data_IF_883808450558
#
_entry.id   IF_883808450558
#
_cell.length_a   1.000
_cell.length_b   1.000
_cell.length_c   1.000
_cell.angle_alpha   90.00
_cell.angle_beta   90.00
_cell.angle_gamma   90.00
#
_symmetry.space_group_name_H-M   'P 1'
#
loop_
_entity.id
_entity.type
_entity.pdbx_description
1 polymer ?
#
# COMPACT_ATOMS: atom_id res chain seq x y z
N UNK A 1 -1.89 -6.85 -21.10
CA UNK A 1 -2.72 -7.81 -20.53
C UNK A 1 -2.16 -9.38 -19.84
N UNK A 2 -1.48 -10.00 -21.41
CA UNK A 2 -0.60 -11.52 -20.79
C UNK A 2 0.46 -11.55 -19.81
N UNK A 3 1.15 -10.12 -19.69
CA UNK A 3 1.97 -10.09 -18.66
C UNK A 3 1.84 -10.05 -17.41
N UNK A 4 0.45 -9.37 -17.36
CA UNK A 4 0.17 -8.53 -16.13
C UNK A 4 -0.87 -9.92 -15.25
N UNK A 5 -0.67 -10.80 -15.73
CA UNK A 5 -2.10 -12.18 -15.09
C UNK A 5 -1.03 -13.15 -15.03
N UNK A 6 0.55 -13.00 -16.01
CA UNK A 6 1.43 -13.84 -15.48
C UNK A 6 2.20 -13.43 -14.22
N UNK A 7 2.28 -12.17 -14.21
CA UNK A 7 2.57 -11.56 -12.79
C UNK A 7 2.39 -11.81 -11.38
N UNK A 8 1.03 -11.29 -11.77
CA UNK A 8 -0.07 -11.91 -10.50
C UNK A 8 -0.13 -13.45 -10.20
N UNK A 9 0.19 -14.61 -11.43
CA UNK A 9 0.12 -15.98 -11.21
C UNK A 9 1.62 -15.93 -10.28
N UNK A 10 2.62 -15.20 -10.76
CA UNK A 10 3.41 -15.31 -9.31
C UNK A 10 3.36 -14.71 -7.99
N UNK A 11 3.28 -13.71 -7.94
CA UNK A 11 2.49 -12.73 -6.90
C UNK A 11 2.20 -13.93 -6.00
N UNK A 12 1.09 -14.43 -6.20
CA UNK A 12 0.06 -15.07 -5.44
C UNK A 12 1.09 -16.07 -4.80
N UNK A 13 1.84 -16.70 -5.43
CA UNK A 13 2.90 -17.64 -4.79
C UNK A 13 4.06 -16.64 -3.96
N UNK A 14 4.32 -16.11 -3.85
CA UNK A 14 5.18 -15.23 -3.05
C UNK A 14 5.47 -15.12 -1.49
N UNK A 15 3.97 -15.37 -1.04
CA UNK A 15 4.13 -15.36 0.60
C UNK A 15 4.51 -16.89 1.12
N UNK A 16 3.44 -17.93 0.25
CA UNK A 16 3.57 -18.93 0.66
C UNK A 16 4.88 -19.34 0.50
N UNK A 17 5.70 -18.85 -0.66
CA UNK A 17 7.31 -19.53 -0.91
C UNK A 17 7.65 -18.96 0.03
N UNK A 18 8.23 -17.38 0.87
CA UNK A 18 9.02 -17.28 1.94
C UNK A 18 8.38 -17.83 3.01
N UNK A 19 7.07 -17.95 3.40
CA UNK A 19 6.64 -18.49 4.46
C UNK A 19 7.42 -20.28 4.60
N UNK A 20 7.33 -20.79 3.78
CA UNK A 20 7.40 -22.35 4.00
C UNK A 20 9.28 -21.78 3.97
N UNK A 21 9.74 -21.58 2.43
CA UNK A 21 11.31 -21.72 2.85
C UNK A 21 11.75 -20.92 3.55
N UNK A 22 11.30 -19.66 4.25
CA UNK A 22 12.31 -19.01 5.12
C UNK A 22 11.82 -19.41 6.43
N UNK A 23 10.76 -19.54 7.05
CA UNK A 23 10.15 -19.49 8.50
C UNK A 23 10.18 -21.37 8.73
N UNK A 24 9.13 -22.34 8.04
CA UNK A 24 8.75 -23.26 8.19
C UNK A 24 9.93 -24.00 8.12
N UNK A 25 10.66 -24.15 7.03
CA UNK A 25 11.65 -24.99 6.77
C UNK A 25 12.51 -24.95 7.49
N UNK A 26 13.72 -23.74 8.37
CA UNK A 26 14.05 -23.25 9.10
C UNK A 26 14.02 -23.11 10.64
N UNK A 27 12.17 -23.21 10.84
CA UNK A 27 12.25 -23.24 12.38
C UNK A 27 12.31 -21.65 12.83
N UNK A 28 12.38 -20.80 12.06
CA UNK A 28 12.50 -19.54 12.08
C UNK A 28 11.18 -18.97 12.94
N UNK A 29 11.20 -18.05 13.86
CA UNK A 29 10.11 -17.43 14.22
C UNK A 29 9.67 -15.78 13.23
N UNK A 30 8.35 -16.10 13.08
CA UNK A 30 7.90 -15.08 12.19
C UNK A 30 7.29 -13.84 12.72
N UNK A 31 8.09 -12.48 12.70
CA UNK A 31 8.05 -11.43 13.43
C UNK A 31 7.05 -10.24 13.07
N UNK A 32 6.52 -9.20 13.46
CA UNK A 32 5.99 -8.06 13.05
C UNK A 32 6.63 -7.04 11.61
N UNK A 33 7.89 -7.19 11.67
CA UNK A 33 8.31 -6.52 11.03
C UNK A 33 8.25 -7.12 9.58
N UNK A 34 8.33 -8.46 9.57
CA UNK A 34 8.18 -9.64 8.29
C UNK A 34 6.81 -9.70 7.77
N UNK A 35 6.04 -9.51 8.74
CA UNK A 35 4.29 -9.42 8.59
C UNK A 35 4.35 -8.37 7.91
N UNK A 36 4.49 -6.83 8.40
CA UNK A 36 4.19 -5.79 7.77
C UNK A 36 4.96 -5.80 6.12
N UNK A 37 6.00 -6.03 5.83
CA UNK A 37 6.72 -6.14 4.92
C UNK A 37 5.73 -7.41 3.89
N UNK A 38 5.50 -8.52 4.46
CA UNK A 38 4.73 -9.63 3.93
C UNK A 38 3.42 -9.11 3.06
N UNK A 39 2.94 -8.12 4.12
CA UNK A 39 1.64 -7.59 4.07
C UNK A 39 1.64 -6.34 3.27
N UNK A 40 2.25 -5.42 3.43
CA UNK A 40 2.26 -4.41 2.06
C UNK A 40 2.88 -4.58 0.43
N UNK A 41 3.47 -6.50 0.29
CA UNK A 41 3.38 -7.02 -0.66
C UNK A 41 2.42 -7.72 -1.25
N UNK A 42 1.21 -8.03 0.17
CA UNK A 42 0.04 -8.98 -0.51
C UNK A 42 -0.82 -7.84 -0.66
N UNK A 43 -1.33 -6.29 -0.39
CA UNK A 43 -1.85 -5.58 -0.41
C UNK A 43 -1.58 -4.75 -1.82
N UNK A 44 -0.24 -4.69 -2.33
CA UNK A 44 0.31 -4.62 -3.87
C UNK A 44 -0.39 -5.26 -4.83
N UNK A 45 -0.16 -6.72 -4.45
CA UNK A 45 -0.70 -8.06 -5.07
C UNK A 45 -2.31 -7.76 -5.49
N UNK A 46 -3.28 -7.63 -4.33
CA UNK A 46 -4.48 -7.55 -4.36
C UNK A 46 -4.74 -6.20 -5.19
N UNK A 47 -4.47 -5.13 -5.41
CA UNK A 47 -4.40 -4.01 -5.60
C UNK A 47 -4.22 -4.57 -7.25
N UNK A 48 -3.16 -5.23 -7.46
CA UNK A 48 -2.70 -5.45 -9.31
C UNK A 48 -4.26 -6.46 -9.52
N UNK A 49 -5.04 -7.39 -8.85
CA UNK A 49 -6.15 -8.24 -8.73
C UNK A 49 -7.20 -7.48 -9.21
N UNK A 50 -7.44 -6.47 -8.56
CA UNK A 50 -8.25 -5.85 -8.51
C UNK A 50 -8.63 -4.32 -9.58
N UNK A 51 -7.68 -3.74 -9.77
CA UNK A 51 -6.97 -3.45 -11.39
C UNK A 51 -7.12 -4.64 -12.41
N UNK A 52 -6.69 -5.52 -12.96
CA UNK A 52 -7.05 -6.46 -13.68
C UNK A 52 -8.48 -6.52 -13.71
N UNK A 53 -9.23 -6.74 -12.75
CA UNK A 53 -10.65 -7.13 -12.76
C UNK A 53 -11.40 -5.91 -13.51
N UNK A 54 -11.47 -4.36 -13.25
CA UNK A 54 -12.02 -3.21 -13.50
C UNK A 54 -11.78 -3.19 -15.08
N UNK A 55 -10.25 -3.61 -15.45
CA UNK A 55 -9.86 -3.25 -16.78
C UNK A 55 -10.62 -4.45 -17.89
N UNK A 56 -10.61 -5.74 -17.53
CA UNK A 56 -11.07 -6.79 -18.26
C UNK A 56 -12.92 -6.23 -18.21
N UNK A 57 -13.51 -5.22 -17.42
CA UNK A 57 -14.84 -5.42 -17.51
C UNK A 57 -14.90 -4.12 -18.14
N UNK A 58 -13.98 -3.19 -18.29
CA UNK A 58 -14.12 -1.73 -18.44
C UNK A 58 -14.96 -0.92 -18.08
N UNK A 59 -14.20 -0.87 -16.69
CA UNK A 59 -14.67 -0.61 -15.41
C UNK A 59 -13.99 1.04 -15.15
N UNK A 60 -13.92 1.87 -15.68
CA UNK A 60 -12.98 2.92 -15.85
C UNK A 60 -12.60 3.38 -13.99
N UNK A 61 -13.57 3.70 -13.80
CA UNK A 61 -13.71 4.41 -12.06
C UNK A 61 -12.67 3.63 -11.58
N UNK A 62 -11.86 3.83 -10.69
CA UNK A 62 -11.00 3.75 -9.64
C UNK A 62 -9.13 3.32 -10.35
N UNK A 63 -9.17 2.47 -11.09
CA UNK A 63 -7.86 2.55 -12.05
C UNK A 63 -6.84 3.12 -11.63
N UNK A 64 -7.24 4.14 -11.81
CA UNK A 64 -5.94 5.57 -11.25
C UNK A 64 -5.68 4.98 -9.99
N UNK A 65 -7.27 5.21 -9.01
CA UNK A 65 -6.46 5.21 -7.65
C UNK A 65 -5.96 3.35 -6.90
N UNK A 66 -6.39 2.19 -7.68
CA UNK A 66 -5.33 1.64 -7.63
C UNK A 66 -4.50 1.60 -8.26
N UNK A 67 -3.58 2.31 -9.27
CA UNK A 67 -2.88 2.12 -9.79
C UNK A 67 -1.11 3.33 -8.40
N UNK A 68 -1.73 4.37 -8.07
CA UNK A 68 -1.44 5.07 -7.27
C UNK A 68 -1.35 4.46 -5.70
N UNK A 69 -2.15 3.51 -4.96
CA UNK A 69 -2.05 2.52 -4.32
C UNK A 69 -0.69 1.42 -4.46
N UNK A 70 -0.71 0.67 -5.37
CA UNK A 70 0.41 -0.05 -6.44
C UNK A 70 2.02 0.63 -6.21
N UNK A 71 2.02 1.72 -6.27
CA UNK A 71 3.33 2.87 -6.73
C UNK A 71 3.72 3.05 -4.73
N UNK A 72 2.69 3.34 -4.00
CA UNK A 72 2.66 3.96 -2.78
C UNK A 72 3.46 2.37 -2.21
N UNK A 73 2.68 1.29 -2.41
CA UNK A 73 3.29 0.01 -2.28
C UNK A 73 4.50 -0.48 -2.38
N UNK A 74 4.94 -0.15 -3.79
CA UNK A 74 6.46 -0.44 -4.09
C UNK A 74 7.30 -0.07 -3.30
N UNK A 75 7.47 1.62 -3.82
CA UNK A 75 7.65 2.39 -2.87
C UNK A 75 8.38 2.18 -1.20
N UNK A 76 7.22 1.78 -0.71
CA UNK A 76 7.29 1.45 0.98
C UNK A 76 8.10 0.15 0.97
N UNK A 77 8.02 -1.06 -0.06
CA UNK A 77 8.65 -2.31 0.35
C UNK A 77 9.89 -1.63 -0.27
N UNK A 78 10.63 -0.96 -1.02
CA UNK A 78 11.69 -0.32 -1.66
C UNK A 78 12.65 -0.21 -0.27
N UNK A 79 12.05 0.49 0.59
CA UNK A 79 12.53 1.15 2.28
C UNK A 79 12.14 -0.09 2.87
N UNK A 80 11.44 -1.08 3.19
CA UNK A 80 11.63 -1.81 4.22
C UNK A 80 12.47 -2.94 3.50
N UNK A 81 12.92 -3.39 2.47
CA UNK A 81 13.41 -4.24 1.93
C UNK A 81 14.82 -3.66 1.83
N UNK A 82 15.55 -2.23 2.12
CA UNK A 82 16.85 -1.58 1.70
C UNK A 82 17.52 -0.86 3.09
N UNK A 83 17.09 -1.07 4.16
CA UNK A 83 17.28 -0.34 5.32
C UNK A 83 17.02 -1.46 6.39
N UNK A 84 17.68 -1.08 7.29
CA UNK A 84 16.94 -1.82 8.78
C UNK A 84 15.36 -2.21 8.82
N UNK A 85 15.00 -3.09 8.01
CA UNK A 85 13.46 -3.47 8.40
C UNK A 85 13.27 -3.85 10.00
N UNK A 86 13.57 -4.20 10.68
CA UNK A 86 13.54 -3.96 11.87
C UNK A 86 12.80 -2.73 12.65
N UNK A 87 13.47 -2.22 12.63
CA UNK A 87 13.29 -0.45 13.14
C UNK A 87 12.14 0.36 12.10
N UNK A 88 12.08 0.05 10.67
CA UNK A 88 11.06 0.54 9.53
C UNK A 88 9.75 -0.59 9.98
N UNK A 89 9.26 -1.92 10.44
CA UNK A 89 8.34 -2.39 10.26
C UNK A 89 7.63 -1.91 11.57
N UNK A 90 8.63 -1.78 12.64
CA UNK A 90 7.95 -1.79 13.96
C UNK A 90 7.47 -0.26 13.94
N UNK A 91 8.12 0.58 13.36
CA UNK A 91 7.46 2.00 13.18
C UNK A 91 6.30 2.63 12.43
N UNK A 92 6.12 1.73 11.33
CA UNK A 92 4.85 1.18 10.53
C UNK A 92 3.62 0.69 11.21
N UNK A 93 4.11 -0.50 11.99
CA UNK A 93 2.93 -0.89 12.61
C UNK A 93 2.60 -0.24 13.45
N UNK A 94 3.60 0.21 14.55
CA UNK A 94 3.25 1.67 15.94
C UNK A 94 2.25 2.87 15.30
N UNK A 95 3.02 3.86 14.10
CA UNK A 95 1.97 4.26 13.47
C UNK A 95 0.68 4.00 13.51
N UNK A 96 0.32 3.23 12.77
CA UNK A 96 -0.57 3.05 12.23
C UNK A 96 -1.88 2.14 13.41
N UNK A 97 -1.41 1.24 14.39
CA UNK A 97 -1.78 1.54 15.77
C UNK A 97 -2.09 2.41 16.20
N UNK A 98 -1.29 3.49 16.74
CA UNK A 98 -1.89 5.00 17.36
C UNK A 98 -2.54 5.80 16.35
N UNK A 99 -2.41 5.47 15.48
CA UNK A 99 -3.53 6.24 14.04
C UNK A 99 -5.39 5.74 14.80
N UNK A 100 -5.03 4.22 14.16
CA UNK A 100 -6.66 3.47 15.18
C UNK A 100 -7.14 4.05 16.35
N UNK A 101 -6.40 3.82 17.36
CA UNK A 101 -6.57 4.55 18.56
C UNK A 101 -7.02 5.62 18.59
N UNK A 102 -6.22 6.89 18.07
CA UNK A 102 -6.43 7.85 17.85
C UNK A 102 -8.31 8.10 17.45
N UNK A 103 -8.47 7.48 16.18
CA UNK A 103 -9.69 7.47 15.91
C UNK A 103 -10.91 6.88 17.01
N UNK A 104 -10.35 5.56 17.40
CA UNK A 104 -11.60 5.26 18.31
C UNK A 104 -11.67 5.89 19.72
N UNK A 105 -10.26 7.16 20.08
CA UNK A 105 -10.39 8.50 21.17
C UNK A 105 -11.42 9.30 20.42
N UNK A 106 -11.15 9.52 19.09
CA UNK A 106 -12.48 10.30 18.75
C UNK A 106 -14.11 9.98 18.67
N UNK A 107 -14.10 8.75 18.88
CA UNK A 107 -15.66 8.41 18.84
C UNK A 107 -15.86 8.49 20.05
N UNK A 108 -15.01 7.48 20.99
CA UNK A 108 -15.15 7.66 21.98
C UNK A 108 -15.68 8.76 23.22
N UNK A 109 -15.05 9.73 22.96
CA UNK A 109 -14.81 11.22 23.16
C UNK A 109 -16.70 11.48 23.47
N UNK A 110 -16.89 12.16 24.97
CA UNK A 110 -18.13 13.14 25.11
C UNK A 110 -18.37 14.21 24.51
N UNK A 111 -17.88 14.89 23.81
CA UNK A 111 -18.26 15.64 23.43
C UNK A 111 -18.93 15.80 21.96
N UNK A 112 -19.97 16.85 21.42
CA UNK A 112 -20.54 16.75 20.03
C UNK A 112 -19.94 16.22 18.73
N UNK A 113 -18.23 16.10 18.55
CA UNK A 113 -18.45 15.33 17.34
C UNK A 113 -18.65 13.77 17.57
N UNK A 114 -17.87 13.58 18.60
CA UNK A 114 -17.95 11.91 19.21
C UNK A 114 -19.68 11.54 19.09
N UNK A 115 -20.27 12.42 19.84
CA UNK A 115 -21.98 12.26 19.81
C UNK A 115 -22.75 11.71 18.67
N UNK A 116 -22.44 12.82 17.96
CA UNK A 116 -22.79 12.55 16.36
C UNK A 116 -22.20 11.33 15.46
N UNK A 117 -20.81 10.77 15.76
CA UNK A 117 -20.62 9.37 14.93
C UNK A 117 -20.90 8.51 15.74
N UNK A 118 -21.47 8.42 17.22
CA UNK A 118 -22.31 7.59 17.42
C UNK A 118 -23.49 7.11 16.76
N UNK A 119 -24.30 8.52 16.58
CA UNK A 119 -25.58 8.94 16.17
C UNK A 119 -25.23 8.14 14.50
N UNK A 120 -24.59 8.42 13.65
CA UNK A 120 -24.23 8.07 12.62
C UNK A 120 -23.63 6.38 12.60
N UNK A 121 -23.40 5.96 13.72
CA UNK A 121 -22.99 4.52 13.52
C UNK A 121 -24.12 3.68 14.13
N UNK A 122 -25.20 4.50 14.21
CA UNK A 122 -26.70 3.97 14.80
C UNK A 122 -25.72 2.69 16.29
N UNK A 123 -25.06 3.46 16.91
CA UNK A 123 -24.43 2.66 18.23
C UNK A 123 -24.48 3.81 19.20
N UNK A 124 -24.75 2.92 20.99
CA UNK A 124 -23.94 3.76 21.84
C UNK A 124 -22.77 4.11 22.11
N UNK A 125 -22.31 4.29 23.14
CA UNK A 125 -20.47 5.19 24.11
C UNK A 125 -20.77 3.38 24.67
N UNK A 126 -21.70 3.14 25.22
CA UNK A 126 -21.57 1.93 26.14
C UNK A 126 -21.18 0.69 25.22
N UNK A 127 -21.82 0.36 24.23
CA UNK A 127 -21.50 -0.26 23.05
C UNK A 127 -20.42 -0.44 22.46
N UNK A 128 -19.61 0.52 22.30
CA UNK A 128 -18.54 1.01 21.63
C UNK A 128 -17.51 0.61 22.87
N UNK A 129 -18.03 1.16 24.17
CA UNK A 129 -16.73 1.04 25.15
C UNK A 129 -16.49 -0.51 25.39
N UNK A 130 -17.65 -0.87 25.47
CA UNK A 130 -17.79 -2.58 25.92
C UNK A 130 -16.99 -3.53 24.93
N UNK A 131 -17.62 -2.99 23.27
CA UNK A 131 -16.61 -3.89 22.37
C UNK A 131 -15.40 -3.76 22.15
N UNK A 132 -14.78 -2.19 22.65
CA UNK A 132 -13.46 -2.15 22.90
C UNK A 132 -13.04 -2.69 23.85
N UNK A 133 -13.16 -2.52 24.96
CA UNK A 133 -12.58 -2.87 25.93
C UNK A 133 -11.48 -2.15 27.02
N UNK A 134 -11.56 -1.31 26.31
CA UNK A 134 -9.76 -0.21 26.16
C UNK A 134 -10.09 0.89 26.47
N UNK A 135 -8.67 1.36 27.29
CA UNK A 135 -8.83 2.95 27.85
C UNK A 135 -7.60 2.71 26.32
N UNK A 136 -7.96 3.97 25.18
CA UNK A 136 -7.07 4.01 24.58
C UNK A 136 -5.55 4.74 24.77
N UNK A 137 -6.09 5.83 25.64
CA UNK A 137 -4.53 6.03 25.73
C UNK A 137 -3.79 5.92 26.61
N UNK A 138 -4.41 4.83 27.61
CA UNK A 138 -3.52 4.00 28.32
C UNK A 138 -2.68 2.86 27.03
N UNK A 139 -3.13 2.70 26.53
CA UNK A 139 -2.94 1.98 24.76
C UNK A 139 -1.72 2.22 24.48
N UNK A 140 -2.31 3.82 24.02
CA UNK A 140 -1.23 4.54 23.16
C UNK A 140 0.12 4.51 23.97
N UNK A 141 0.19 4.99 25.37
CA UNK A 141 1.15 5.36 26.11
C UNK A 141 1.96 3.95 26.43
N UNK A 142 1.86 2.52 26.22
CA UNK A 142 2.12 0.99 26.41
C UNK A 142 2.51 1.17 24.91
N UNK A 143 2.35 1.21 24.09
CA UNK A 143 2.45 0.62 22.41
C UNK A 143 3.79 2.04 22.57
N UNK A 144 4.04 3.36 22.80
CA UNK A 144 5.30 3.98 22.49
C UNK A 144 6.20 3.82 23.62
N UNK A 145 5.82 2.93 24.97
CA UNK A 145 6.55 2.28 25.62
C UNK A 145 7.48 1.25 24.56
N UNK A 146 6.76 0.55 24.61
CA UNK A 146 6.78 -0.89 23.45
C UNK A 146 7.79 -0.26 22.64
N UNK A 147 7.43 0.30 21.83
CA UNK A 147 8.46 1.23 20.49
C UNK A 147 9.09 2.33 21.04
N UNK A 148 10.05 2.32 22.12
CA UNK A 148 10.77 2.94 22.49
C UNK A 148 11.59 3.27 21.39
N UNK A 149 12.26 2.35 21.32
CA UNK A 149 13.31 2.73 19.93
C UNK A 149 12.82 3.35 18.72
N UNK A 150 12.01 3.35 18.49
CA UNK A 150 11.09 3.75 17.15
C UNK A 150 10.42 5.28 17.59
N UNK A 151 10.45 5.59 18.55
CA UNK A 151 9.96 6.97 19.56
C UNK A 151 11.35 7.71 19.43
N UNK A 152 12.33 7.26 19.74
CA UNK A 152 13.53 8.37 19.85
C UNK A 152 13.95 8.49 18.96
N UNK A 153 13.49 7.96 17.34
CA UNK A 153 14.60 8.26 16.15
C UNK A 153 12.80 9.47 15.20
N UNK A 154 12.01 8.94 15.68
CA UNK A 154 10.67 9.59 15.03
C UNK A 154 10.22 10.41 15.98
N UNK A 155 9.33 11.56 16.16
CA UNK A 155 8.85 12.43 16.32
C UNK A 155 7.30 11.88 15.76
N UNK A 156 6.69 12.20 17.37
CA UNK A 156 5.31 11.97 17.20
C UNK A 156 4.48 12.90 15.85
N UNK A 157 3.26 12.44 14.87
CA UNK A 157 2.65 13.15 13.81
C UNK A 157 3.75 13.19 12.70
N UNK A 158 4.78 12.56 12.30
CA UNK A 158 5.66 12.33 11.17
C UNK A 158 5.15 11.19 10.55
N UNK A 159 5.41 10.98 9.29
CA UNK A 159 5.23 10.07 8.72
C UNK A 159 6.61 8.51 9.00
N UNK A 160 5.63 7.38 8.90
CA UNK A 160 6.32 6.33 9.38
C UNK A 160 7.63 6.38 9.02
N UNK A 161 8.09 6.90 7.85
CA UNK A 161 9.39 6.64 7.29
C UNK A 161 10.54 7.20 7.35
N UNK A 162 9.90 8.64 8.28
CA UNK A 162 10.54 9.77 8.30
C UNK A 162 11.77 9.27 10.01
N UNK A 163 12.42 8.28 9.73
CA UNK A 163 13.29 7.91 11.01
C UNK A 163 14.83 8.44 10.41
N UNK A 164 14.94 9.24 9.74
CA UNK A 164 16.12 10.10 9.22
C UNK A 164 16.27 11.39 9.51
N UNK A 165 14.86 11.98 9.83
CA UNK A 165 14.69 13.11 9.89
C UNK A 165 14.61 14.49 8.44
N UNK A 166 14.83 13.20 7.47
CA UNK A 166 14.72 14.37 6.07
C UNK A 166 14.02 13.95 5.56
N UNK A 167 13.17 12.67 5.41
CA UNK A 167 12.24 11.76 4.39
C UNK A 167 10.87 12.61 5.24
N UNK A 168 10.52 13.38 5.20
CA UNK A 168 8.96 14.18 5.97
C UNK A 168 7.54 13.95 4.80
N UNK A 169 8.13 13.40 4.00
CA UNK A 169 6.36 13.55 2.97
C UNK A 169 6.76 12.10 1.67
N UNK A 170 6.13 11.74 1.37
CA UNK A 170 6.40 10.60 -0.35
C UNK A 170 7.09 11.54 -1.60
N UNK A 171 7.07 12.25 -1.06
CA UNK A 171 7.93 12.47 -2.87
C UNK A 171 8.99 12.63 -1.83
N UNK A 172 9.86 13.08 -1.56
CA UNK A 172 11.11 12.81 -0.34
C UNK A 172 11.50 11.54 -0.50
N UNK A 173 10.74 10.18 0.10
CA UNK A 173 10.79 9.40 -0.20
C UNK A 173 11.18 8.43 -1.56
N UNK A 174 10.24 9.19 -2.74
CA UNK A 174 10.23 8.91 -4.19
C UNK A 174 11.53 9.46 -4.33
N UNK A 175 12.28 10.51 -3.73
CA UNK A 175 13.58 10.88 -4.40
C UNK A 175 14.77 10.14 -4.00
N UNK A 176 14.64 9.76 -2.34
CA UNK A 176 15.35 8.57 -2.04
C UNK A 176 15.51 7.68 -3.08
N UNK A 177 14.94 7.26 -3.77
CA UNK A 177 14.90 6.10 -5.23
C UNK A 177 15.34 6.42 -6.18
N UNK A 178 15.38 7.64 -6.37
CA UNK A 178 15.52 8.27 -7.61
C UNK A 178 14.46 7.80 -8.53
N UNK A 179 13.05 8.08 -7.87
CA UNK A 179 11.35 8.05 -8.71
C UNK A 179 10.65 9.26 -8.54
N UNK A 180 11.47 10.30 -8.53
CA UNK A 180 11.06 11.86 -8.49
C UNK A 180 10.19 11.89 -10.40
N UNK A 181 10.60 11.64 -11.11
CA UNK A 181 9.77 11.70 -12.78
C UNK A 181 8.57 10.88 -12.69
N UNK A 182 8.43 9.47 -11.60
CA UNK A 182 7.35 8.80 -11.63
C UNK A 182 6.18 9.11 -10.73
N UNK A 183 6.67 9.97 -9.32
CA UNK A 183 6.02 10.67 -8.50
C UNK A 183 4.78 11.70 -9.36
N UNK A 184 5.62 12.77 -10.07
CA UNK A 184 4.98 14.00 -10.81
C UNK A 184 4.15 13.38 -11.91
N UNK A 185 4.58 12.08 -12.62
CA UNK A 185 4.01 11.94 -13.83
C UNK A 185 2.85 10.91 -13.37
N UNK A 186 2.73 9.90 -12.32
CA UNK A 186 2.01 8.60 -12.10
C UNK A 186 0.80 9.36 -10.66
N UNK A 187 1.93 9.72 -9.39
CA UNK A 187 1.58 9.76 -8.67
C UNK A 187 0.61 11.38 -8.41
N UNK A 188 1.16 12.27 -9.36
CA UNK A 188 0.00 13.47 -9.18
C UNK A 188 -1.32 13.39 -9.83
N UNK A 189 -0.78 12.78 -11.00
CA UNK A 189 -2.01 12.37 -11.74
C UNK A 189 -3.00 12.10 -11.24
N UNK A 190 -2.71 10.27 -10.69
CA UNK A 190 -3.33 9.76 -9.77
C UNK A 190 -4.21 10.54 -8.63
N UNK A 191 -3.59 11.02 -7.70
CA UNK A 191 -4.39 12.08 -6.78
C UNK A 191 -4.92 13.12 -7.32
N UNK A 192 -4.97 13.73 -7.90
CA UNK A 192 -6.02 14.72 -8.75
C UNK A 192 -7.21 14.09 -8.96
N UNK A 193 -7.00 12.89 -9.88
CA UNK A 193 -8.55 11.91 -9.92
C UNK A 193 -9.71 11.13 -8.39
N UNK A 194 -8.75 11.76 -7.75
CA UNK A 194 -9.58 11.53 -6.05
C UNK A 194 -10.53 12.55 -5.44
N UNK A 195 -10.37 13.92 -6.04
CA UNK A 195 -11.02 15.00 -5.55
C UNK A 195 -12.05 14.66 -6.66
N UNK A 196 -13.40 15.38 -6.12
CA UNK A 196 -14.76 15.60 -6.59
C UNK A 196 -14.67 16.74 -7.85
N UNK A 197 -13.61 17.88 -7.55
CA UNK A 197 -13.72 19.07 -8.14
C UNK A 197 -12.73 18.52 -9.86
N UNK A 198 -12.64 17.29 -9.87
CA UNK A 198 -12.06 17.07 -11.64
C UNK A 198 -13.14 16.28 -12.15
N UNK A 199 -14.37 16.24 -11.88
CA UNK A 199 -15.27 15.89 -12.39
C UNK A 199 -15.83 16.75 -13.37
N UNK A 200 -15.46 17.74 -13.23
CA UNK A 200 -16.36 18.79 -14.30
C UNK A 200 -15.07 18.94 -15.53
N UNK A 201 -13.68 18.49 -15.67
CA UNK A 201 -12.96 18.33 -16.29
C UNK A 201 -13.42 17.33 -17.21
N UNK A 202 -14.63 16.41 -17.49
CA UNK A 202 -14.74 15.12 -17.64
C UNK A 202 -16.02 15.44 -17.81
N UNK A 203 -17.09 16.27 -17.58
CA UNK A 203 -18.78 16.20 -18.03
C UNK A 203 -18.59 16.65 -19.58
N UNK A 204 -19.25 15.46 -20.23
CA UNK A 204 -19.76 16.28 -21.90
C UNK A 204 -21.35 16.63 -21.45
N UNK A 205 -21.06 17.43 -21.72
CA UNK A 205 -23.13 18.25 -21.69
C UNK A 205 -23.69 17.86 -23.50
N UNK A 206 -24.68 17.54 -23.74
CA UNK A 206 -25.05 17.61 -24.93
C UNK A 206 -26.92 17.47 -25.07
N UNK A 207 -27.26 18.17 -26.10
CA UNK A 207 -28.51 18.13 -25.89
C UNK A 207 -29.62 17.01 -25.32
N UNK A 208 -29.61 17.05 -23.95
CA UNK A 208 -30.67 15.57 -23.34
C UNK A 208 -29.50 14.47 -22.94
N UNK A 209 -28.35 15.00 -22.80
CA UNK A 209 -27.66 13.79 -22.31
C UNK A 209 -26.27 14.52 -21.64
N UNK A 210 -26.01 13.68 -20.46
CA UNK A 210 -24.90 14.06 -19.77
C UNK A 210 -23.91 12.86 -19.22
N UNK A 211 -22.56 13.04 -19.59
CA UNK A 211 -22.03 11.84 -19.43
C UNK A 211 -20.39 12.41 -18.66
N UNK A 212 -20.45 11.56 -18.21
CA UNK A 212 -18.50 11.40 -17.36
C UNK A 212 -17.66 10.91 -18.09
N UNK A 213 -17.07 11.58 -19.22
CA UNK A 213 -15.95 11.11 -20.19
C UNK A 213 -14.88 10.37 -18.86
N UNK A 214 -14.27 9.08 -19.38
CA UNK A 214 -12.94 8.41 -18.45
C UNK A 214 -11.98 9.12 -18.90
N UNK A 215 -10.66 9.15 -18.38
CA UNK A 215 -9.36 9.46 -18.75
C UNK A 215 -8.79 9.35 -19.37
N UNK A 216 -9.20 7.85 -19.78
CA UNK A 216 -8.02 7.43 -20.97
C UNK A 216 -8.94 6.04 -21.69
N UNK A 217 -9.02 6.44 -23.10
CA UNK A 217 -9.46 5.72 -24.13
C UNK A 217 -8.64 4.26 -24.43
N UNK A 218 -7.64 4.08 -23.19
CA UNK A 218 -6.61 3.35 -22.88
C UNK A 218 -5.90 2.71 -21.80
N UNK A 219 -6.23 1.69 -20.74
CA UNK A 219 -5.95 1.27 -19.68
C UNK A 219 -4.49 0.80 -19.76
N UNK A 220 -3.69 0.49 -21.10
CA UNK A 220 -2.30 0.35 -21.20
C UNK A 220 -1.19 1.21 -20.61
N UNK A 221 -1.56 2.03 -20.61
CA UNK A 221 -0.55 3.25 -19.34
C UNK A 221 -0.52 2.23 -17.84
N UNK A 222 -1.74 2.19 -17.24
CA UNK A 222 -1.61 1.60 -15.70
C UNK A 222 -1.09 0.04 -15.99
N UNK A 223 -1.55 -0.73 -17.05
CA UNK A 223 -1.17 -2.04 -17.17
C UNK A 223 0.38 -1.86 -16.90
N UNK A 224 1.01 -0.96 -18.31
CA UNK A 224 2.71 -0.91 -17.88
C UNK A 224 3.01 -1.01 -16.31
N UNK A 225 2.42 0.01 -16.06
CA UNK A 225 2.50 0.89 -14.48
C UNK A 225 2.48 -0.84 -13.59
N UNK A 226 1.41 -1.41 -13.31
CA UNK A 226 1.25 -2.61 -12.68
C UNK A 226 2.19 -3.76 -12.86
N UNK A 227 2.83 -3.54 -14.16
CA UNK A 227 3.92 -4.92 -14.27
C UNK A 227 4.93 -4.46 -13.95
N UNK A 228 5.53 -3.09 -14.18
CA UNK A 228 6.80 -2.53 -13.24
C UNK A 228 7.03 -3.10 -11.93
N UNK A 229 5.88 -2.30 -10.99
CA UNK A 229 5.76 -2.62 -10.14
C UNK A 229 5.69 -3.78 -9.02
N UNK A 230 5.06 -4.64 -9.56
CA UNK A 230 4.47 -6.32 -9.30
C UNK A 230 6.23 -6.90 -9.80
N UNK A 231 7.02 -6.87 -11.03
CA UNK A 231 8.31 -7.47 -11.27
C UNK A 231 9.23 -6.82 -10.82
N UNK A 232 9.22 -5.55 -10.28
CA UNK A 232 10.30 -5.02 -9.22
C UNK A 232 10.43 -5.66 -7.69
N UNK A 233 8.98 -5.71 -7.19
CA UNK A 233 8.34 -5.97 -5.81
C UNK A 233 8.90 -6.95 -5.79
N UNK A 234 8.29 -8.59 -6.40
CA UNK A 234 8.50 -9.61 -6.49
C UNK A 234 9.98 -10.06 -6.48
N UNK A 235 11.07 -9.22 -7.25
CA UNK A 235 12.27 -9.14 -7.38
C UNK A 235 13.10 -8.86 -5.92
N UNK A 236 12.66 -7.89 -5.03
CA UNK A 236 13.32 -7.19 -4.17
C UNK A 236 12.89 -8.63 -3.43
N UNK A 237 11.22 -8.69 -2.97
CA UNK A 237 11.23 -9.53 -1.84
C UNK A 237 12.30 -10.98 -1.58
N UNK A 238 12.30 -12.13 -3.13
CA UNK A 238 12.78 -12.97 -3.35
C UNK A 238 14.81 -12.56 -2.83
N UNK A 239 15.00 -11.57 -3.20
CA UNK A 239 16.09 -11.22 -3.00
C UNK A 239 16.63 -11.09 -1.83
N UNK A 240 15.54 -9.97 -1.01
CA UNK A 240 15.77 -9.43 0.32
C UNK A 240 15.57 -11.64 1.23
N UNK A 241 14.80 -11.98 0.95
CA UNK A 241 14.46 -13.35 1.86
C UNK A 241 15.50 -14.47 1.10
N UNK A 242 16.33 -14.24 -0.01
CA UNK A 242 17.56 -15.12 -0.31
C UNK A 242 17.11 -16.13 -0.72
N UNK A 243 15.94 -16.44 -1.66
CA UNK A 243 15.50 -17.10 -2.15
C UNK A 243 16.16 -17.29 -3.63
N UNK A 244 17.42 -17.32 -4.08
CA UNK A 244 18.21 -17.59 -5.40
C UNK A 244 17.16 -17.98 -6.24
N UNK A 245 17.24 -19.40 -5.86
CA UNK A 245 16.12 -20.37 -6.68
C UNK A 245 14.74 -19.60 -7.65
N UNK A 246 13.93 -19.13 -6.64
CA UNK A 246 13.05 -18.83 -7.18
C UNK A 246 13.19 -17.58 -7.85
N UNK A 247 13.77 -16.25 -7.24
CA UNK A 247 14.63 -15.55 -8.03
C UNK A 247 14.96 -15.47 -9.40
N UNK A 248 16.03 -16.66 -9.68
CA UNK A 248 16.43 -16.83 -11.15
C UNK A 248 15.35 -17.78 -11.85
N UNK A 249 14.32 -18.69 -11.07
CA UNK A 249 12.88 -18.97 -12.06
C UNK A 249 12.04 -17.58 -12.44
N UNK A 250 12.44 -16.76 -12.00
CA UNK A 250 11.34 -15.53 -11.95
C UNK A 250 11.74 -14.91 -13.22
N UNK A 251 12.95 -14.53 -12.98
CA UNK A 251 14.01 -13.43 -14.14
C UNK A 251 13.91 -14.43 -15.33
N UNK A 252 14.11 -15.51 -15.71
CA UNK A 252 14.13 -16.50 -16.91
C UNK A 252 12.45 -16.32 -17.33
N UNK A 253 11.38 -16.12 -16.61
CA UNK A 253 10.23 -16.87 -16.84
C UNK A 253 9.65 -15.03 -17.39
N UNK A 254 10.48 -14.25 -17.13
CA UNK A 254 9.65 -12.73 -17.59
C UNK A 254 10.52 -12.35 -18.82
N UNK A 255 11.62 -12.82 -18.81
CA UNK A 255 13.15 -12.82 -20.08
C UNK A 255 12.28 -13.07 -21.30
N UNK A 256 11.85 -14.65 -20.98
CA UNK A 256 10.69 -15.15 -22.56
C UNK A 256 9.21 -14.40 -22.51
N UNK A 257 8.69 -13.95 -21.70
CA UNK A 257 7.27 -13.42 -22.18
C UNK A 257 7.91 -12.11 -22.60
N UNK A 258 8.94 -11.20 -22.49
CA UNK A 258 9.52 -10.35 -23.08
C UNK A 258 10.12 -10.02 -23.74
N UNK A 259 10.63 -11.15 -24.25
CA UNK A 259 11.22 -11.76 -25.97
C UNK A 259 9.96 -11.48 -27.15
N UNK A 260 8.72 -12.01 -26.21
CA UNK A 260 7.83 -12.61 -27.19
C UNK A 260 7.31 -11.32 -27.93
N UNK A 261 8.14 -10.06 -27.26
CA UNK A 261 6.65 -8.84 -27.89
C UNK A 261 7.56 -8.19 -29.13
N UNK A 262 8.87 -8.56 -29.24
CA UNK A 262 9.47 -7.77 -30.03
C UNK A 262 9.38 -9.08 -31.56
N UNK A 263 7.84 -8.59 -32.03
CA UNK A 263 8.07 -9.02 -33.43
C UNK A 263 7.27 -7.34 -34.48
#
# INVERSE_FOLDING_TARGET
MKMLKMLLREADKVLETVITQCYEAKSKEFNIEDAITLGIFEDLFKKGQSLQLLIENKMDAGIDSMSRGMMENTIYLKLLLSEDNRILGRSYYAANKIKELKILNTIIAEDDIGKRILELMATDLQSVKTESGFDPEKKIKELTTEFKDVFELRREGHEWYNLDNKTRNFLELCKRFDMEPEYHIFYRRFSDEVHAQDVMKRIKVNEGELAVLSHTDSSEFQISLANIFLADSIRNIYSYYGLKKALRHFNEMVKINYKLKSK
#
